data_IF_246006706361
#
_entry.id   IF_246006706361
#
_cell.length_a   1.000
_cell.length_b   1.000
_cell.length_c   1.000
_cell.angle_alpha   90.00
_cell.angle_beta   90.00
_cell.angle_gamma   90.00
#
_symmetry.space_group_name_H-M   'P 1'
#
loop_
_entity.id
_entity.type
_entity.pdbx_description
1 polymer ?
#
# COMPACT_ATOMS: atom_id res chain seq x y z
N UNK A 1 22.71 -8.05 -10.45
CA UNK A 1 21.90 -7.61 -11.28
C UNK A 1 21.38 -6.53 -10.55
N UNK A 2 20.82 -5.56 -11.87
CA UNK A 2 20.14 -4.27 -10.96
C UNK A 2 19.06 -4.13 -12.43
N UNK A 3 17.86 -3.80 -11.79
CA UNK A 3 16.91 -3.52 -12.18
C UNK A 3 16.15 -2.08 -12.80
N UNK A 4 16.63 -1.24 -13.51
CA UNK A 4 16.04 0.05 -13.61
C UNK A 4 14.76 0.10 -14.15
N UNK A 5 13.81 -0.86 -14.95
CA UNK A 5 12.81 -0.86 -15.68
C UNK A 5 12.00 -1.52 -14.69
N UNK A 6 12.09 -2.34 -13.97
CA UNK A 6 10.84 -2.96 -13.40
C UNK A 6 10.13 -2.12 -12.44
N UNK A 7 9.27 -1.81 -12.59
CA UNK A 7 7.81 -1.08 -12.08
C UNK A 7 7.89 -1.36 -10.26
N UNK A 8 7.97 -0.29 -9.50
CA UNK A 8 7.87 -0.96 -8.10
C UNK A 8 6.63 -0.15 -7.81
N UNK A 9 6.25 -1.42 -6.77
CA UNK A 9 4.96 -0.14 -5.97
C UNK A 9 5.04 -0.35 -4.49
N UNK A 10 4.98 0.45 -3.68
CA UNK A 10 5.52 0.56 -2.47
C UNK A 10 3.70 0.59 -1.70
N UNK A 11 3.44 -0.71 -0.98
CA UNK A 11 2.41 -0.55 -0.59
C UNK A 11 3.11 -0.17 1.05
N UNK A 12 1.96 0.52 1.85
CA UNK A 12 1.90 0.90 3.25
C UNK A 12 1.28 0.25 4.25
N UNK A 13 1.06 -0.04 5.01
CA UNK A 13 0.75 -0.88 6.06
C UNK A 13 -0.65 -0.90 6.06
N UNK A 14 -1.51 -1.93 6.57
CA UNK A 14 -3.13 -1.87 6.69
C UNK A 14 -3.70 -1.22 8.15
N UNK A 15 -4.57 -0.85 8.14
CA UNK A 15 -5.15 -0.20 9.41
C UNK A 15 -5.48 -1.35 10.65
N UNK A 16 -5.17 -1.29 11.37
CA UNK A 16 -5.64 -2.30 12.30
C UNK A 16 -5.92 -1.99 14.29
N UNK A 17 -6.58 -2.61 14.66
CA UNK A 17 -6.95 -2.24 15.90
C UNK A 17 -6.49 -1.32 16.74
N UNK A 18 -4.84 -1.66 16.93
CA UNK A 18 -4.24 -0.81 18.05
C UNK A 18 -3.56 0.30 17.07
N UNK A 19 -3.73 0.84 16.08
CA UNK A 19 -4.08 1.85 15.73
C UNK A 19 -4.79 2.90 16.35
N UNK A 20 -6.13 2.54 17.15
CA UNK A 20 -7.22 3.25 17.12
C UNK A 20 -6.85 2.83 18.90
N UNK A 21 -6.67 1.64 19.45
CA UNK A 21 -6.72 1.80 20.77
C UNK A 21 -5.61 2.67 21.45
N UNK A 22 -4.28 2.71 20.95
CA UNK A 22 -2.87 3.24 20.93
C UNK A 22 -2.89 4.41 20.65
N UNK A 23 -3.09 5.73 20.84
CA UNK A 23 -2.96 7.22 20.06
C UNK A 23 -1.44 7.20 19.30
N UNK A 24 -0.96 6.81 20.76
CA UNK A 24 0.93 7.07 19.94
C UNK A 24 1.22 6.03 18.66
N UNK A 25 0.71 4.89 18.83
CA UNK A 25 0.96 4.32 17.63
C UNK A 25 0.17 4.42 16.11
N UNK A 26 -0.96 4.56 16.36
CA UNK A 26 -1.78 5.30 15.61
C UNK A 26 -0.66 6.47 14.73
N UNK A 27 -0.63 7.77 14.97
CA UNK A 27 0.47 8.78 15.23
C UNK A 27 1.36 8.66 14.20
N UNK A 28 2.61 7.26 15.01
CA UNK A 28 3.31 6.55 14.10
C UNK A 28 3.34 6.04 13.43
N UNK A 29 2.25 5.47 12.86
CA UNK A 29 2.00 4.81 11.65
C UNK A 29 1.71 5.54 11.02
N UNK A 30 0.48 6.80 10.89
CA UNK A 30 0.27 7.76 10.01
C UNK A 30 1.67 8.52 9.56
N UNK A 31 3.10 8.95 10.48
CA UNK A 31 4.08 9.24 10.36
C UNK A 31 4.98 8.43 9.17
N UNK A 32 4.94 7.20 9.41
CA UNK A 32 5.68 6.49 8.76
C UNK A 32 4.65 6.32 7.02
N UNK A 33 3.26 6.16 6.73
CA UNK A 33 3.02 6.11 5.99
C UNK A 33 3.33 7.49 4.86
N UNK A 34 2.87 8.82 6.00
CA UNK A 34 3.55 9.88 5.03
C UNK A 34 4.89 9.98 4.45
N UNK A 35 5.70 9.39 5.35
CA UNK A 35 6.99 8.98 4.79
C UNK A 35 7.38 8.72 3.64
N UNK A 36 6.40 7.16 3.43
CA UNK A 36 6.40 6.29 2.19
C UNK A 36 5.89 7.31 0.90
N UNK A 37 4.68 8.18 1.53
CA UNK A 37 3.91 8.98 0.05
C UNK A 37 5.05 10.08 -0.52
N UNK A 38 6.17 10.51 0.70
CA UNK A 38 6.70 12.02 0.32
C UNK A 38 8.00 11.12 -0.28
N UNK A 39 8.56 10.10 0.18
CA UNK A 39 9.88 9.75 -0.64
C UNK A 39 9.27 9.11 -2.14
N UNK A 40 8.05 8.54 -2.42
CA UNK A 40 7.50 8.06 -3.45
C UNK A 40 7.67 9.11 -4.53
N UNK A 41 6.44 10.27 -4.13
CA UNK A 41 6.38 11.42 -4.40
C UNK A 41 8.07 12.75 -5.15
N UNK A 42 8.45 12.40 -4.30
CA UNK A 42 10.36 13.03 -4.63
C UNK A 42 10.32 12.46 -5.60
N UNK A 43 10.81 10.83 -5.99
CA UNK A 43 11.59 9.85 -6.81
C UNK A 43 10.94 10.42 -7.86
N UNK A 44 9.55 10.09 -7.92
CA UNK A 44 8.70 10.42 -9.10
C UNK A 44 8.61 11.60 -9.51
N UNK A 45 8.52 12.66 -8.79
CA UNK A 45 9.32 14.34 -9.41
C UNK A 45 10.76 14.35 -9.74
N UNK A 46 11.74 13.26 -9.52
CA UNK A 46 12.75 12.80 -9.85
C UNK A 46 12.94 12.22 -11.43
N UNK A 47 11.83 11.81 -11.84
CA UNK A 47 11.60 11.36 -13.50
C UNK A 47 11.71 9.82 -13.27
N UNK A 48 11.55 9.36 -12.34
CA UNK A 48 11.48 7.88 -11.68
C UNK A 48 9.86 7.36 -11.98
N UNK A 49 9.07 7.75 -13.42
CA UNK A 49 8.11 6.85 -13.37
C UNK A 49 7.32 5.93 -12.71
N UNK A 50 8.16 4.74 -13.03
CA UNK A 50 8.23 3.22 -12.14
C UNK A 50 8.14 2.96 -11.13
N UNK A 51 8.01 4.07 -10.18
CA UNK A 51 7.50 4.50 -8.57
C UNK A 51 6.49 4.21 -8.05
N UNK A 52 5.46 3.48 -7.80
CA UNK A 52 4.43 4.00 -7.41
C UNK A 52 3.70 3.45 -6.09
N UNK A 53 2.77 4.00 -5.48
CA UNK A 53 2.21 4.20 -4.37
C UNK A 53 0.96 3.66 -3.70
N UNK A 54 0.26 2.84 -2.98
CA UNK A 54 -0.66 1.78 -2.60
C UNK A 54 -0.75 1.99 -1.18
N UNK A 55 -2.09 2.97 -1.16
CA UNK A 55 -2.73 3.20 0.59
C UNK A 55 -3.15 1.91 0.76
N UNK A 56 -2.31 1.36 1.41
CA UNK A 56 -3.28 0.06 2.69
C UNK A 56 -3.96 0.13 3.81
N UNK A 57 -3.93 1.61 4.10
CA UNK A 57 -5.22 2.05 5.38
C UNK A 57 -6.21 1.40 5.07
N UNK A 58 -7.03 2.22 3.76
CA UNK A 58 -7.69 1.97 3.01
C UNK A 58 -8.54 0.44 2.42
N UNK A 59 -7.60 -0.35 2.69
CA UNK A 59 -7.98 -1.58 1.81
C UNK A 59 -9.13 -2.64 2.49
N UNK A 60 -8.54 -2.48 4.30
CA UNK A 60 -9.91 -3.16 4.95
C UNK A 60 -11.33 -2.18 5.14
N UNK A 61 -11.95 -1.12 4.78
CA UNK A 61 -12.78 -0.04 5.44
C UNK A 61 -12.90 0.20 6.84
N UNK A 62 -13.94 0.63 6.87
CA UNK A 62 -14.04 1.06 8.46
C UNK A 62 -14.40 0.02 9.22
N UNK A 63 -14.76 -1.22 8.58
CA UNK A 63 -15.26 -2.56 9.64
C UNK A 63 -13.93 -3.73 9.27
N UNK A 64 -12.48 -2.87 9.56
CA UNK A 64 -11.68 -3.76 9.95
C UNK A 64 -11.14 -4.63 10.59
N UNK A 65 -11.64 -4.46 12.12
CA UNK A 65 -11.11 -5.20 12.92
C UNK A 65 -12.16 -6.61 12.68
N UNK A 66 -13.57 -6.80 11.67
CA UNK A 66 -13.94 -7.82 11.68
C UNK A 66 -13.02 -8.58 10.43
N UNK A 67 -12.16 -8.31 9.83
CA UNK A 67 -11.27 -8.89 8.81
C UNK A 67 -10.14 -9.35 9.15
N UNK A 68 -9.68 -9.19 11.11
CA UNK A 68 -8.24 -10.02 11.93
C UNK A 68 -8.77 -11.16 12.30
N UNK A 69 -8.02 -11.75 13.06
CA UNK A 69 -8.12 -13.08 14.02
C UNK A 69 -7.97 -12.83 15.49
N UNK A 70 -7.26 -11.66 15.42
CA UNK A 70 -6.47 -11.06 16.96
C UNK A 70 -6.77 -9.64 16.51
N UNK A 71 -7.24 -8.88 15.82
CA UNK A 71 -7.11 -7.31 15.67
C UNK A 71 -5.87 -7.03 15.22
N UNK A 72 -5.25 -8.07 14.20
CA UNK A 72 -3.84 -7.48 13.70
C UNK A 72 -3.82 -8.02 12.55
N UNK A 73 -3.90 -9.83 12.82
CA UNK A 73 -3.77 -10.36 11.44
C UNK A 73 -4.81 -10.57 10.83
N UNK A 74 -4.84 -10.48 9.43
CA UNK A 74 -5.97 -10.73 8.82
C UNK A 74 -6.32 -12.19 8.37
N UNK A 75 -7.59 -12.53 8.57
CA UNK A 75 -8.72 -13.51 8.75
C UNK A 75 -8.61 -13.50 7.01
N UNK A 76 -8.99 -15.05 6.22
CA UNK A 76 -9.48 -15.35 5.05
C UNK A 76 -10.13 -14.24 4.43
N UNK A 77 -11.23 -13.92 4.39
CA UNK A 77 -11.66 -12.35 4.32
C UNK A 77 -11.17 -11.29 4.40
N UNK A 78 -10.55 -11.44 5.38
CA UNK A 78 -9.29 -10.17 5.10
C UNK A 78 -8.68 -10.27 4.20
N UNK A 79 -7.66 -11.20 3.67
CA UNK A 79 -6.93 -11.63 2.71
C UNK A 79 -7.62 -11.15 1.71
N UNK A 80 -8.47 -11.82 1.23
CA UNK A 80 -9.57 -11.45 0.26
C UNK A 80 -10.06 -9.85 0.11
N UNK A 81 -10.12 -9.36 0.75
CA UNK A 81 -10.39 -7.50 0.74
C UNK A 81 -9.15 -6.89 0.70
N UNK A 82 -8.18 -7.52 0.98
CA UNK A 82 -6.43 -6.65 0.95
C UNK A 82 -6.27 -6.87 -0.34
N UNK A 83 -6.41 -8.52 -1.39
CA UNK A 83 -6.56 -8.79 -2.39
C UNK A 83 -6.81 -7.89 -3.74
N UNK A 84 -8.60 -7.66 -3.12
CA UNK A 84 -9.20 -6.52 -4.08
C UNK A 84 -8.97 -5.37 -4.67
N UNK A 85 -8.31 -4.61 -3.42
CA UNK A 85 -7.96 -3.12 -3.28
C UNK A 85 -6.27 -3.23 -3.94
N UNK A 86 -5.51 -3.88 -4.32
CA UNK A 86 -4.13 -3.34 -4.91
C UNK A 86 -4.52 -3.82 -6.19
N UNK A 87 -5.28 -4.89 -6.51
CA UNK A 87 -5.60 -6.03 -7.81
C UNK A 87 -5.70 -4.47 -8.98
N UNK A 88 -6.44 -3.91 -8.87
CA UNK A 88 -6.81 -2.67 -10.31
C UNK A 88 -5.87 -1.98 -10.22
N UNK A 89 -4.61 -1.43 -9.17
CA UNK A 89 -3.60 -1.03 -9.09
C UNK A 89 -2.12 -1.72 -9.78
N UNK A 90 -2.19 -3.02 -9.49
CA UNK A 90 -1.18 -3.52 -10.00
C UNK A 90 -1.07 -4.01 -11.26
N UNK A 91 -3.14 -4.14 -12.40
CA UNK A 91 -2.92 -4.51 -13.18
C UNK A 91 -2.78 -3.28 -14.14
N UNK A 92 -2.98 -1.89 -14.05
CA UNK A 92 -2.78 -0.51 -14.28
C UNK A 92 -1.16 -0.47 -14.52
N UNK A 93 -0.20 -0.73 -13.07
CA UNK A 93 0.91 -0.74 -13.36
C UNK A 93 1.45 -1.57 -14.77
N UNK A 94 1.13 -2.90 -14.43
CA UNK A 94 1.44 -3.62 -15.57
C UNK A 94 1.28 -3.37 -17.02
N UNK A 95 0.26 -2.89 -17.20
CA UNK A 95 -0.49 -2.69 -18.63
C UNK A 95 0.69 -1.32 -18.67
N UNK A 96 0.70 0.00 -18.20
CA UNK A 96 1.35 0.72 -18.36
C UNK A 96 2.66 0.44 -18.98
N UNK A 97 3.46 -0.43 -17.93
CA UNK A 97 4.69 -1.12 -18.24
C UNK A 97 5.03 -1.76 -19.80
N UNK A 98 4.25 -2.50 -19.69
CA UNK A 98 4.42 -3.33 -21.86
C UNK A 98 4.04 -2.48 -22.33
N UNK A 99 3.08 -1.01 -22.22
CA UNK A 99 3.28 0.10 -23.31
C UNK A 99 4.41 0.61 -23.62
N UNK A 100 5.53 0.59 -22.50
CA UNK A 100 6.52 1.66 -22.55
C UNK A 100 7.73 1.00 -23.31
N UNK A 101 7.73 -0.65 -23.99
CA UNK A 101 8.50 -1.37 -24.34
C UNK A 101 8.28 -1.39 -25.52
N UNK A 102 7.26 -0.91 -26.24
CA UNK A 102 7.19 -0.55 -27.47
C UNK A 102 8.01 0.74 -28.54
#
# INVERSE_FOLDING_TARGET
EAHPLVPIAVLSRIKYLFDDLHEEMGIRRQGIRQFQIDTVTKLRNQNDANLHFIDGSALLGDDYSEFTVDGIHPNDLGFMKIADGPECAITRILDDSRGNEK
#
